data_IF_286641450919
#
_entry.id   IF_286641450919
#
_cell.length_a   1.000
_cell.length_b   1.000
_cell.length_c   1.000
_cell.angle_alpha   90.00
_cell.angle_beta   90.00
_cell.angle_gamma   90.00
#
_symmetry.space_group_name_H-M   'P 1'
#
loop_
_entity.id
_entity.type
_entity.pdbx_description
1 polymer ?
#
# COMPACT_ATOMS: atom_id res chain seq x y z
N UNK A 1 16.93 -8.58 -0.91
CA UNK A 1 15.79 -7.55 -0.37
C UNK A 1 14.83 -8.40 -0.32
N UNK A 2 13.32 -7.75 0.97
CA UNK A 2 12.24 -8.07 1.20
C UNK A 2 11.00 -7.06 0.63
N UNK A 3 10.21 -7.94 0.19
CA UNK A 3 8.88 -6.98 0.08
C UNK A 3 7.67 -7.51 1.21
N UNK A 4 7.71 -6.97 2.78
CA UNK A 4 6.92 -7.28 3.76
C UNK A 4 5.39 -7.23 3.13
N UNK A 5 4.73 -8.37 3.36
CA UNK A 5 3.34 -8.52 3.16
C UNK A 5 2.38 -8.71 4.51
N UNK A 6 1.01 -8.07 3.95
CA UNK A 6 0.33 -8.56 5.38
C UNK A 6 -0.96 -8.26 4.71
N UNK A 7 -1.75 -9.56 5.41
CA UNK A 7 -3.25 -9.58 5.22
C UNK A 7 -3.69 -10.02 6.24
N UNK A 8 -5.40 -8.91 6.92
CA UNK A 8 -6.15 -8.91 8.62
C UNK A 8 -6.86 -10.15 7.57
N UNK A 9 -7.51 -10.30 8.55
CA UNK A 9 -9.15 -11.15 8.27
C UNK A 9 -10.08 -11.00 8.34
N UNK A 10 -9.99 -9.89 8.77
CA UNK A 10 -11.46 -8.88 8.75
C UNK A 10 -11.38 -7.73 7.87
N UNK A 11 -12.40 -7.39 7.48
CA UNK A 11 -13.06 -6.18 6.15
C UNK A 11 -12.10 -4.40 7.00
N UNK A 12 -11.39 -4.06 5.84
CA UNK A 12 -10.82 -2.73 5.90
C UNK A 12 -9.46 -3.29 7.57
N UNK A 13 -9.60 -3.92 8.26
CA UNK A 13 -8.69 -4.34 9.39
C UNK A 13 -7.01 -3.65 8.97
N UNK A 14 -7.15 -4.28 7.73
CA UNK A 14 -5.14 -3.95 6.71
C UNK A 14 -4.93 -2.49 6.28
N UNK A 15 -6.57 -1.48 6.30
CA UNK A 15 -6.25 -0.21 5.65
C UNK A 15 -6.27 0.78 6.76
N UNK A 16 -6.47 0.49 8.07
CA UNK A 16 -6.74 1.12 9.34
C UNK A 16 -5.20 1.24 10.05
N UNK A 17 -4.81 -0.13 9.43
CA UNK A 17 -2.95 -0.57 10.35
C UNK A 17 -2.17 -0.24 9.43
N UNK A 18 -2.11 0.26 8.44
CA UNK A 18 -1.65 0.79 6.77
C UNK A 18 -1.75 1.95 7.59
N UNK A 19 -2.84 2.82 7.39
CA UNK A 19 -2.76 4.04 7.93
C UNK A 19 -2.24 4.63 9.13
N UNK A 20 -2.31 3.90 10.36
CA UNK A 20 -1.61 3.73 11.79
C UNK A 20 -0.42 3.83 11.66
N UNK A 21 0.57 2.69 10.53
CA UNK A 21 1.76 2.90 10.61
C UNK A 21 2.36 3.85 9.73
N UNK A 22 1.66 4.01 8.76
CA UNK A 22 2.39 5.20 7.67
C UNK A 22 2.70 6.54 8.89
N UNK A 23 1.49 7.26 9.71
CA UNK A 23 0.99 8.04 10.87
C UNK A 23 2.06 8.16 11.69
N UNK A 24 2.21 6.89 12.70
CA UNK A 24 3.38 6.48 13.27
C UNK A 24 4.52 6.97 12.62
N UNK A 25 5.03 6.58 11.70
CA UNK A 25 6.42 6.33 10.95
C UNK A 25 6.55 8.17 10.45
N UNK A 26 6.19 8.80 10.14
CA UNK A 26 5.83 10.26 9.94
C UNK A 26 6.20 10.72 11.18
N UNK A 27 5.01 10.61 12.12
CA UNK A 27 5.43 11.05 13.88
C UNK A 27 6.97 10.48 14.25
N UNK A 28 7.71 9.67 14.04
CA UNK A 28 9.28 9.85 14.34
C UNK A 28 10.16 10.53 13.41
N UNK A 29 9.49 10.91 12.03
CA UNK A 29 10.61 11.79 11.42
C UNK A 29 11.05 11.13 10.35
N UNK A 30 10.11 10.51 9.90
CA UNK A 30 10.67 9.29 8.57
C UNK A 30 9.92 9.65 7.58
N UNK A 31 10.07 9.42 6.58
CA UNK A 31 9.41 9.59 5.35
C UNK A 31 8.73 8.53 4.31
N UNK A 32 7.50 7.78 4.85
CA UNK A 32 6.66 6.99 4.08
C UNK A 32 6.37 7.72 2.96
N UNK A 33 6.72 6.92 1.68
CA UNK A 33 6.12 7.13 0.89
C UNK A 33 5.44 6.14 0.03
N UNK A 34 3.87 6.66 -0.86
CA UNK A 34 2.86 5.56 -1.63
C UNK A 34 1.51 5.95 -0.63
N UNK A 35 0.75 4.90 -0.63
CA UNK A 35 -0.65 5.12 -0.63
C UNK A 35 -1.42 4.57 0.66
N UNK A 36 -2.36 5.19 1.82
CA UNK A 36 -3.23 4.41 2.50
C UNK A 36 -4.28 4.72 2.34
N UNK A 37 -5.38 3.94 2.68
CA UNK A 37 -6.88 4.56 2.34
C UNK A 37 -7.35 4.41 3.76
N UNK A 38 -7.77 5.86 3.97
CA UNK A 38 -8.26 6.54 4.97
C UNK A 38 -9.69 6.14 5.57
N UNK A 39 -10.27 5.54 4.75
CA UNK A 39 -11.68 5.39 5.32
C UNK A 39 -12.31 4.27 5.47
N UNK A 40 -12.57 3.80 6.94
CA UNK A 40 -13.22 2.59 7.38
C UNK A 40 -14.13 2.26 6.55
N UNK A 41 -14.14 0.25 6.27
CA UNK A 41 -15.34 -0.01 5.59
C UNK A 41 -16.37 0.01 5.98
N UNK A 42 -17.68 0.68 5.83
CA UNK A 42 -18.99 0.95 6.34
C UNK A 42 -19.64 -0.84 6.46
N UNK A 43 -20.04 -0.88 7.55
CA UNK A 43 -20.88 -1.96 8.07
C UNK A 43 -22.23 -1.87 7.21
N UNK A 44 -22.75 -0.79 6.88
CA UNK A 44 -23.93 -0.18 6.00
C UNK A 44 -23.87 -1.15 4.41
N UNK A 45 -25.16 -1.78 3.92
CA UNK A 45 -25.10 -2.43 2.73
C UNK A 45 -24.83 -1.79 1.89
N UNK A 46 -24.09 -0.88 1.73
CA UNK A 46 -24.37 -0.15 0.42
C UNK A 46 -22.96 -0.02 -0.34
N UNK A 47 -22.89 0.70 -1.67
CA UNK A 47 -20.86 0.68 -2.30
C UNK A 47 -20.03 1.52 -1.33
N UNK A 48 -19.27 0.79 -0.89
CA UNK A 48 -18.11 1.33 0.15
C UNK A 48 -16.87 2.27 -0.63
N UNK A 49 -17.21 3.46 -0.71
CA UNK A 49 -16.57 4.13 -1.12
C UNK A 49 -14.65 4.17 -0.95
N UNK A 50 -14.14 4.25 -1.65
CA UNK A 50 -12.36 4.07 -1.24
C UNK A 50 -11.47 5.22 -1.52
N UNK A 51 -11.20 5.80 -0.33
CA UNK A 51 -10.10 7.49 0.02
C UNK A 51 -9.26 6.73 -0.35
N UNK A 52 -8.25 7.02 -0.61
CA UNK A 52 -6.36 6.77 -0.57
C UNK A 52 -5.77 8.06 -0.50
N UNK A 53 -5.20 8.02 0.75
CA UNK A 53 -3.60 9.58 1.08
C UNK A 53 -3.07 9.21 0.26
N UNK A 54 -2.29 10.09 -0.15
CA UNK A 54 -0.89 9.94 -0.97
C UNK A 54 0.22 10.49 0.28
N UNK A 55 0.80 9.66 0.24
CA UNK A 55 2.39 9.68 1.53
C UNK A 55 3.12 10.73 0.88
N UNK A 56 3.53 11.33 2.00
CA UNK A 56 3.63 11.09 3.48
C UNK A 56 2.64 12.20 3.71
N UNK A 57 2.46 13.48 3.36
CA UNK A 57 1.06 14.54 3.77
C UNK A 57 0.75 14.57 2.22
N UNK A 58 0.55 13.93 1.46
CA UNK A 58 0.00 14.34 -0.32
C UNK A 58 -1.48 14.32 -0.10
N UNK A 59 -2.41 14.35 -0.89
CA UNK A 59 -3.67 14.62 -1.67
C UNK A 59 -4.50 13.53 -1.30
N UNK A 60 -5.87 13.50 -0.76
CA UNK A 60 -7.15 12.27 -0.78
C UNK A 60 -7.58 11.80 -1.74
N UNK A 61 -7.26 10.87 -2.51
CA UNK A 61 -8.13 10.85 -3.79
C UNK A 61 -9.49 9.61 -3.46
N UNK A 62 -10.46 9.86 -4.25
CA UNK A 62 -11.78 8.86 -4.47
C UNK A 62 -10.97 8.34 -5.57
N UNK A 63 -10.90 6.67 -5.26
CA UNK A 63 -10.53 5.36 -6.18
C UNK A 63 -11.27 4.83 -6.44
N UNK A 64 -12.72 4.97 -5.91
CA UNK A 64 -13.36 4.35 -6.31
C UNK A 64 -14.96 4.78 -7.10
N UNK A 65 -15.32 4.49 -8.05
CA UNK A 65 -16.76 4.98 -8.81
C UNK A 65 -18.15 4.37 -8.86
N UNK A 66 -19.10 5.00 -8.96
CA UNK A 66 -20.37 4.65 -8.36
C UNK A 66 -20.93 4.40 -10.23
N UNK A 67 -20.74 2.70 -10.63
CA UNK A 67 -21.39 1.87 -11.24
C UNK A 67 -22.83 1.63 -11.49
N UNK A 68 -24.25 2.42 -10.99
CA UNK A 68 -25.10 2.18 -10.49
C UNK A 68 -25.66 1.02 -9.67
N UNK A 69 -26.44 1.38 -9.01
CA UNK A 69 -27.22 0.42 -8.00
C UNK A 69 -27.25 -1.12 -7.55
N UNK A 70 -27.42 -1.75 -9.27
CA UNK A 70 -27.73 -3.00 -9.63
C UNK A 70 -26.14 -3.71 -9.69
N UNK A 71 -24.61 -3.21 -10.03
CA UNK A 71 -23.58 -3.30 -10.88
C UNK A 71 -23.23 -4.07 -9.67
N UNK A 72 -22.45 -5.03 -10.08
CA UNK A 72 -21.72 -5.99 -8.86
C UNK A 72 -19.91 -6.23 -9.39
N UNK A 73 -19.78 -5.32 -9.93
CA UNK A 73 -18.07 -4.51 -10.94
C UNK A 73 -17.55 -4.29 -10.02
N UNK A 74 -16.57 -4.01 -10.34
CA UNK A 74 -15.28 -3.37 -9.58
C UNK A 74 -15.25 -2.25 -9.81
N UNK A 75 -15.77 -1.61 -8.53
CA UNK A 75 -16.04 0.17 -8.41
C UNK A 75 -14.48 0.76 -8.61
N UNK A 76 -13.64 -0.03 -9.18
CA UNK A 76 -11.85 0.89 -8.98
C UNK A 76 -11.94 1.99 -10.19
N UNK A 77 -12.08 3.32 -9.96
CA UNK A 77 -11.64 4.05 -10.74
C UNK A 77 -10.25 3.99 -11.11
N UNK A 78 -10.13 3.38 -12.30
CA UNK A 78 -8.58 3.36 -13.07
C UNK A 78 -7.43 4.70 -13.17
N UNK A 79 -9.05 5.79 -13.69
CA UNK A 79 -7.68 6.80 -13.91
C UNK A 79 -7.60 7.59 -12.13
N UNK A 80 -8.47 7.55 -11.36
CA UNK A 80 -8.15 8.11 -10.13
C UNK A 80 -6.48 7.81 -9.35
N UNK A 81 -6.79 6.00 -9.73
CA UNK A 81 -5.69 5.02 -9.31
C UNK A 81 -4.73 5.20 -9.81
N UNK A 82 -4.12 5.70 -11.42
CA UNK A 82 -3.27 5.98 -12.21
C UNK A 82 -2.88 7.72 -11.55
N UNK A 83 -3.71 8.67 -11.00
CA UNK A 83 -3.26 9.98 -10.76
C UNK A 83 -2.50 9.62 -9.23
N UNK A 84 -3.44 8.64 -8.47
CA UNK A 84 -2.38 8.33 -7.14
C UNK A 84 -1.12 7.97 -7.35
N UNK A 85 -1.20 6.98 -8.44
CA UNK A 85 0.20 5.99 -8.61
C UNK A 85 1.43 7.20 -9.60
N UNK A 86 1.22 8.31 -10.17
CA UNK A 86 2.21 9.12 -10.77
C UNK A 86 2.31 10.56 -9.68
N UNK A 87 1.29 10.56 -8.41
CA UNK A 87 1.82 11.35 -7.23
C UNK A 87 2.93 10.15 -6.53
N UNK A 88 2.47 9.33 -6.29
CA UNK A 88 3.54 8.44 -5.67
C UNK A 88 4.65 8.66 -6.44
N UNK A 89 5.38 8.26 -7.59
CA UNK A 89 6.12 8.21 -8.24
C UNK A 89 6.90 9.41 -7.91
N UNK A 90 6.18 10.43 -8.46
CA UNK A 90 6.65 12.18 -7.89
C UNK A 90 7.44 12.21 -6.26
N UNK A 91 6.82 11.54 -5.96
CA UNK A 91 7.28 11.52 -4.16
C UNK A 91 8.58 10.62 -4.14
N UNK A 92 8.31 9.39 -4.35
CA UNK A 92 9.66 8.55 -4.65
C UNK A 92 10.54 8.87 -5.02
N UNK A 93 10.45 9.64 -6.16
CA UNK A 93 12.12 10.42 -6.46
C UNK A 93 12.68 11.49 -5.59
N UNK A 94 11.70 11.91 -4.89
CA UNK A 94 12.62 13.27 -3.77
C UNK A 94 13.14 12.23 -2.77
N UNK A 95 13.00 11.37 -2.72
CA UNK A 95 13.07 9.62 -2.04
C UNK A 95 12.38 9.57 -1.01
N UNK A 96 12.69 8.31 -0.38
CA UNK A 96 11.49 7.46 0.85
C UNK A 96 12.63 7.03 1.50
N UNK A 97 11.98 6.91 2.79
CA UNK A 97 12.46 5.86 3.52
C UNK A 97 11.83 4.01 3.31
N UNK A 98 11.02 4.66 3.10
CA UNK A 98 9.67 3.31 3.32
C UNK A 98 8.92 3.23 1.95
N UNK A 99 8.08 2.21 1.03
CA UNK A 99 7.64 2.41 0.10
C UNK A 99 6.44 1.89 0.76
N UNK A 100 5.00 2.30 1.31
CA UNK A 100 3.47 1.75 1.65
C UNK A 100 2.60 1.49 0.43
N UNK A 101 2.45 0.22 0.20
CA UNK A 101 1.00 0.04 -0.58
C UNK A 101 -0.13 -0.44 0.31
N UNK A 102 -1.12 0.27 -0.21
CA UNK A 102 -2.11 -0.16 0.43
C UNK A 102 -3.29 -1.42 0.53
N UNK A 103 -2.78 -1.64 -1.21
CA UNK A 103 -3.45 -2.82 -1.27
C UNK A 103 -3.09 -3.22 -3.06
N UNK A 104 -2.15 -4.57 -2.84
CA UNK A 104 -2.26 -5.24 -4.11
C UNK A 104 -3.05 -5.72 -4.76
N UNK A 105 -3.73 -5.33 -5.96
CA UNK A 105 -5.11 -5.71 -6.66
C UNK A 105 -4.76 -6.51 -7.74
N UNK A 106 -6.02 -6.51 -8.10
CA UNK A 106 -6.22 -6.88 -9.92
C UNK A 106 -5.28 -5.68 -10.25
N UNK A 107 -5.15 -4.87 -10.50
CA UNK A 107 -4.59 -4.35 -11.49
C UNK A 107 -2.92 -4.33 -11.20
N UNK A 108 -2.13 -4.57 -10.39
CA UNK A 108 -0.89 -5.00 -9.71
C UNK A 108 -0.86 -6.60 -10.66
N UNK A 109 -2.16 -7.60 -10.23
CA UNK A 109 -1.53 -8.42 -10.73
C UNK A 109 -1.26 -8.37 -12.35
N UNK A 110 -2.26 -7.24 -13.19
CA UNK A 110 -1.84 -7.33 -14.62
C UNK A 110 -0.99 -6.54 -15.05
N UNK A 111 -0.11 -6.09 -14.33
CA UNK A 111 1.19 -5.44 -15.11
C UNK A 111 1.14 -3.45 -14.61
N UNK A 112 -0.15 -3.19 -13.78
CA UNK A 112 -0.54 -1.78 -13.97
C UNK A 112 -0.37 -1.54 -12.22
N UNK A 113 -0.92 -0.49 -11.94
CA UNK A 113 -0.90 0.55 -10.71
C UNK A 113 0.21 0.43 -10.13
N UNK A 114 0.18 0.26 -8.97
CA UNK A 114 2.01 0.41 -8.43
C UNK A 114 2.90 -0.64 -8.36
N UNK A 115 2.47 -1.84 -9.48
CA UNK A 115 3.75 -2.56 -9.82
C UNK A 115 5.18 -2.11 -10.23
N UNK A 116 4.92 -1.45 -10.86
CA UNK A 116 6.20 -0.33 -11.46
C UNK A 116 7.17 0.46 -10.51
N UNK A 117 6.06 0.89 -9.33
CA UNK A 117 6.73 1.76 -8.28
C UNK A 117 7.30 1.02 -7.24
N UNK A 118 6.63 -0.17 -7.49
CA UNK A 118 7.28 -1.39 -6.32
C UNK A 118 8.16 -2.25 -6.74
N UNK A 119 8.73 -2.37 -8.14
CA UNK A 119 9.70 -2.29 -8.56
C UNK A 119 10.93 -1.73 -8.60
N UNK A 120 10.50 -0.40 -8.94
CA UNK A 120 11.58 1.00 -8.61
C UNK A 120 12.04 1.02 -7.27
N UNK A 121 11.35 0.97 -6.19
CA UNK A 121 11.74 1.33 -4.58
C UNK A 121 12.69 -0.37 -4.62
N UNK A 122 11.98 -1.54 -5.04
CA UNK A 122 13.02 -2.57 -4.93
C UNK A 122 14.33 -2.02 -5.18
N UNK A 123 14.63 -2.11 -6.71
CA UNK A 123 15.75 -1.59 -7.38
C UNK A 123 16.90 -0.66 -6.67
N UNK A 124 15.90 0.20 -5.82
CA UNK A 124 16.78 1.20 -4.83
C UNK A 124 16.84 0.59 -2.99
N UNK A 125 16.90 -0.31 -2.98
CA UNK A 125 16.81 -1.37 -2.16
C UNK A 125 15.57 -0.36 -0.54
N UNK A 126 14.58 -0.36 -1.49
CA UNK A 126 14.26 0.63 0.00
C UNK A 126 12.92 -0.50 0.17
N UNK A 127 12.43 -0.90 1.62
CA UNK A 127 11.93 -1.32 2.35
C UNK A 127 10.28 -1.04 1.98
N UNK A 128 9.60 -1.86 1.65
CA UNK A 128 8.37 -2.22 0.84
C UNK A 128 7.32 -3.12 2.05
N UNK A 129 6.29 -2.31 2.35
CA UNK A 129 5.31 -3.39 2.86
C UNK A 129 4.10 -3.16 1.93
N UNK A 130 3.37 -3.95 2.05
CA UNK A 130 2.20 -4.43 0.53
C UNK A 130 1.14 -4.91 1.51
N UNK A 131 -0.04 -4.26 1.36
CA UNK A 131 -1.44 -4.74 2.01
C UNK A 131 -2.00 -5.79 0.71
N UNK A 132 -2.50 -7.14 1.18
CA UNK A 132 -3.16 -7.75 0.52
C UNK A 132 -4.40 -8.41 1.23
N UNK A 133 -5.18 -9.15 -0.27
CA UNK A 133 -6.12 -9.70 -0.02
C UNK A 133 -6.04 -11.05 -0.57
N UNK A 134 -6.50 -12.17 0.13
CA UNK A 134 -6.31 -13.58 -0.13
C UNK A 134 -6.33 -13.50 -1.98
N UNK A 135 -7.42 -12.99 -2.48
CA UNK A 135 -7.55 -12.80 -3.62
C UNK A 135 -6.26 -13.12 -4.76
N UNK A 136 -5.61 -11.97 -4.48
CA UNK A 136 -4.45 -11.19 -4.81
C UNK A 136 -3.18 -12.08 -4.45
N UNK A 137 -3.61 -13.24 -3.77
CA UNK A 137 -1.94 -13.20 -3.00
C UNK A 137 -0.88 -14.26 -3.97
N UNK A 138 -1.29 -14.97 -4.83
CA UNK A 138 -0.51 -15.80 -5.75
C UNK A 138 -0.28 -14.50 -7.23
N UNK A 139 -0.90 -14.24 -7.22
CA UNK A 139 -0.60 -13.23 -8.05
C UNK A 139 0.96 -12.19 -7.76
N UNK A 140 0.44 -11.75 -6.27
CA UNK A 140 1.61 -10.87 -5.58
C UNK A 140 2.46 -11.79 -5.36
N UNK A 141 2.98 -13.21 -4.85
CA UNK A 141 4.14 -14.51 -4.72
C UNK A 141 4.43 -14.31 -5.96
N UNK A 142 3.82 -14.28 -7.48
CA UNK A 142 4.80 -15.19 -8.62
C UNK A 142 4.97 -13.45 -8.94
N UNK A 143 4.57 -12.32 -8.66
CA UNK A 143 5.75 -11.13 -8.67
C UNK A 143 6.51 -10.92 -8.03
N UNK A 144 6.46 -11.05 -6.63
CA UNK A 144 7.68 -10.85 -5.95
C UNK A 144 8.44 -11.98 -5.51
N UNK A 145 8.28 -13.22 -5.91
CA UNK A 145 9.59 -14.56 -5.48
C UNK A 145 9.85 -14.78 -4.66
N UNK A 146 11.15 -15.11 -4.27
CA UNK A 146 12.04 -14.96 -3.41
C UNK A 146 12.02 -13.50 -2.57
N UNK A 147 11.56 -12.21 -2.75
CA UNK A 147 11.71 -11.28 -2.05
C UNK A 147 10.09 -11.24 -1.35
N UNK A 148 9.21 -12.12 -1.21
CA UNK A 148 8.27 -12.15 -1.14
C UNK A 148 8.41 -12.33 0.82
N UNK A 149 7.74 -11.64 1.99
CA UNK A 149 8.09 -11.88 3.00
C UNK A 149 6.66 -11.77 4.09
N UNK A 150 5.84 -12.76 4.64
CA UNK A 150 5.01 -12.84 5.16
C UNK A 150 5.30 -11.95 6.26
N UNK A 151 4.09 -10.97 6.61
CA UNK A 151 4.22 -10.49 8.32
C UNK A 151 2.66 -10.74 8.90
N UNK A 152 3.00 -11.38 10.37
CA UNK A 152 1.64 -10.91 10.78
C UNK A 152 0.50 -9.96 10.93
N UNK A 153 -0.63 -10.01 10.78
CA UNK A 153 -1.70 -8.08 10.81
C UNK A 153 -1.54 -8.19 11.85
N UNK A 154 -0.76 -7.82 12.30
CA UNK A 154 -0.37 -7.06 13.40
C UNK A 154 0.65 -5.59 13.68
N UNK A 155 -0.06 -4.30 14.14
CA UNK A 155 0.88 -3.00 14.27
C UNK A 155 1.79 -3.20 14.30
N UNK A 156 2.06 -3.94 15.73
CA UNK A 156 3.98 -4.14 16.32
C UNK A 156 4.52 -5.02 15.41
N UNK A 157 4.14 -6.03 14.55
CA UNK A 157 5.15 -7.23 13.66
C UNK A 157 5.38 -5.77 12.77
N UNK A 158 4.52 -5.29 12.18
CA UNK A 158 4.53 -4.27 10.92
C UNK A 158 5.63 -3.51 11.46
N UNK A 159 5.43 -2.85 12.09
CA UNK A 159 6.36 -1.62 12.93
C UNK A 159 7.78 -1.82 12.99
N UNK A 160 8.21 -2.98 13.91
CA UNK A 160 8.70 -3.92 14.03
C UNK A 160 10.28 -3.99 13.43
N UNK A 161 9.76 -4.88 11.83
CA UNK A 161 10.44 -5.03 10.78
C UNK A 161 10.56 -3.88 9.90
N UNK A 162 9.62 -2.77 10.10
CA UNK A 162 9.91 -1.62 8.81
C UNK A 162 11.45 -1.27 9.72
N UNK A 163 11.19 -1.01 10.75
CA UNK A 163 12.08 0.09 11.60
C UNK A 163 13.39 -0.73 11.47
N UNK A 164 13.67 -2.36 11.38
CA UNK A 164 14.67 -2.91 11.47
C UNK A 164 15.40 -2.84 9.69
N UNK A 165 14.79 -2.53 9.08
CA UNK A 165 15.18 -2.44 7.64
C UNK A 165 15.87 -0.69 7.26
N UNK A 166 14.89 -0.04 8.10
CA UNK A 166 15.05 2.08 8.49
C UNK A 166 16.44 1.98 9.43
N UNK A 167 16.54 1.33 9.45
CA UNK A 167 17.98 1.29 11.12
C UNK A 167 19.31 0.95 10.10
N UNK A 168 19.03 -0.32 9.68
CA UNK A 168 20.25 -0.84 8.56
C UNK A 168 20.64 0.28 7.86
N UNK A 169 19.67 0.71 6.92
CA UNK A 169 19.90 1.91 5.71
C UNK A 169 20.43 2.60 6.54
N UNK A 170 20.12 2.99 7.42
CA UNK A 170 20.73 4.76 8.03
C UNK A 170 22.22 4.38 8.57
N UNK A 171 22.65 2.97 9.05
CA UNK A 171 24.07 3.20 9.19
C UNK A 171 24.64 2.50 8.24
N UNK A 172 24.38 1.95 7.06
CA UNK A 172 24.89 2.45 5.39
C UNK A 172 24.96 3.31 4.57
N UNK A 173 24.31 4.32 4.71
CA UNK A 173 24.62 5.84 4.17
C UNK A 173 25.73 6.61 4.93
#
# INVERSE_FOLDING_TARGET
MKIGYTMAPGRGDTNLMLHRLASSLIQQGYRPVGTVQINAERESAGPCDMDVKVLPEGVTIRISQSLGAASRGCRLDPAALETAVGLVEAELAKGADCLIVNKFGKHEAEGRGFRPIIATALAADIPILVGLNALNKEAFLEFAGEFAYALPPEFPALEAWLRTHLEARTTAA
#
